data_IF_098021693393
#
_entry.id   IF_098021693393
#
_cell.length_a   1.000
_cell.length_b   1.000
_cell.length_c   1.000
_cell.angle_alpha   90.00
_cell.angle_beta   90.00
_cell.angle_gamma   90.00
#
_symmetry.space_group_name_H-M   'P 1'
#
loop_
_entity.id
_entity.type
_entity.pdbx_description
1 polymer ?
#
# COMPACT_ATOMS: atom_id res chain seq x y z
N UNK A 1 -36.02 -43.40 -10.33
CA UNK A 1 -37.19 -43.22 -10.30
C UNK A 1 -37.74 -42.10 -10.21
N UNK A 2 -37.93 -41.48 -11.74
CA UNK A 2 -38.32 -40.72 -11.97
C UNK A 2 -39.90 -40.09 -12.11
N UNK A 3 -40.82 -39.22 -11.83
CA UNK A 3 -41.02 -38.46 -13.10
C UNK A 3 -41.21 -36.78 -12.73
N UNK A 4 -40.73 -35.96 -13.78
CA UNK A 4 -42.01 -35.69 -15.09
C UNK A 4 -42.89 -34.76 -14.88
N UNK A 5 -43.40 -33.24 -15.03
CA UNK A 5 -44.35 -32.37 -15.01
C UNK A 5 -43.47 -31.14 -15.66
N UNK A 6 -43.84 -31.59 -16.76
CA UNK A 6 -43.70 -30.24 -17.92
C UNK A 6 -45.57 -29.75 -17.70
N UNK A 7 -45.34 -28.10 -17.68
CA UNK A 7 -46.56 -27.45 -18.33
C UNK A 7 -46.14 -25.78 -18.90
N UNK A 8 -45.91 -25.35 -19.93
CA UNK A 8 -45.49 -24.30 -20.57
C UNK A 8 -46.88 -23.35 -20.92
N UNK A 9 -46.76 -22.35 -19.95
CA UNK A 9 -47.97 -20.99 -20.78
C UNK A 9 -47.70 -19.68 -21.35
N UNK A 10 -47.16 -20.01 -22.82
CA UNK A 10 -47.33 -18.46 -23.39
C UNK A 10 -48.17 -17.44 -22.97
N UNK A 11 -47.73 -16.26 -23.05
CA UNK A 11 -48.50 -14.97 -23.53
C UNK A 11 -47.60 -14.18 -23.10
N UNK A 12 -46.92 -13.28 -24.38
CA UNK A 12 -47.41 -12.47 -25.25
C UNK A 12 -48.31 -10.74 -24.73
N UNK A 13 -47.65 -9.78 -24.62
CA UNK A 13 -48.19 -8.28 -24.21
C UNK A 13 -47.29 -7.42 -24.37
N UNK A 14 -46.57 -6.90 -25.84
CA UNK A 14 -46.01 -5.66 -26.40
C UNK A 14 -46.61 -4.59 -25.49
N UNK A 15 -46.92 -3.39 -25.03
CA UNK A 15 -47.47 -2.27 -25.37
C UNK A 15 -46.44 -1.57 -26.56
N UNK A 16 -47.64 -0.95 -26.81
CA UNK A 16 -47.35 -0.12 -28.27
C UNK A 16 -47.02 1.40 -27.91
N UNK A 17 -45.91 1.70 -28.37
CA UNK A 17 -45.84 2.89 -28.17
C UNK A 17 -46.84 3.99 -28.94
N UNK A 18 -46.93 4.50 -28.26
CA UNK A 18 -48.23 5.54 -28.64
C UNK A 18 -47.31 7.31 -29.30
N UNK A 19 -47.18 7.49 -30.14
CA UNK A 19 -47.05 8.98 -31.28
C UNK A 19 -47.68 9.75 -30.59
N UNK A 20 -47.32 10.54 -29.79
CA UNK A 20 -47.93 11.84 -29.82
C UNK A 20 -47.05 13.04 -30.68
N UNK A 21 -47.95 13.40 -31.53
CA UNK A 21 -47.70 14.35 -32.78
C UNK A 21 -48.05 15.79 -31.74
N UNK A 22 -46.57 15.94 -30.99
CA UNK A 22 -46.98 17.80 -30.47
C UNK A 22 -46.57 18.59 -31.54
N UNK A 23 -47.85 19.22 -32.37
CA UNK A 23 -47.52 20.63 -33.15
C UNK A 23 -46.61 21.71 -32.25
N UNK A 24 -45.54 21.73 -33.34
CA UNK A 24 -45.06 22.54 -33.14
C UNK A 24 -45.52 23.65 -33.93
N UNK A 25 -45.48 25.22 -33.24
CA UNK A 25 -45.98 26.48 -33.28
C UNK A 25 -44.32 27.06 -33.57
N UNK A 26 -44.65 27.59 -34.92
CA UNK A 26 -43.33 28.32 -35.12
C UNK A 26 -43.31 29.79 -34.30
N UNK A 27 -42.39 30.06 -33.27
CA UNK A 27 -42.12 31.49 -33.09
C UNK A 27 -41.87 32.58 -33.97
N UNK A 28 -42.71 33.36 -33.95
CA UNK A 28 -42.84 34.70 -34.52
C UNK A 28 -41.26 34.65 -34.62
N UNK A 29 -40.62 35.64 -35.66
CA UNK A 29 -40.06 36.27 -36.01
C UNK A 29 -39.34 37.56 -34.55
N UNK A 30 -38.46 37.47 -33.88
CA UNK A 30 -38.18 38.60 -33.14
C UNK A 30 -37.44 39.58 -33.53
N UNK A 31 -37.79 40.79 -33.41
CA UNK A 31 -37.13 42.21 -34.12
C UNK A 31 -35.61 42.19 -34.04
N UNK A 32 -35.10 42.75 -35.08
CA UNK A 32 -33.44 42.75 -34.83
C UNK A 32 -32.88 43.33 -33.72
N UNK A 33 -33.99 44.41 -32.74
CA UNK A 33 -32.95 44.79 -31.88
C UNK A 33 -33.10 43.77 -30.48
N UNK A 34 -34.05 42.82 -30.55
CA UNK A 34 -33.98 41.67 -29.45
C UNK A 34 -33.24 41.11 -29.51
N UNK A 35 -32.45 40.70 -30.80
CA UNK A 35 -31.48 39.41 -31.22
C UNK A 35 -30.29 40.33 -30.35
N UNK A 36 -29.86 41.67 -31.21
CA UNK A 36 -28.40 42.69 -30.84
C UNK A 36 -28.98 42.71 -28.83
N UNK A 37 -30.15 43.07 -28.23
CA UNK A 37 -29.86 42.73 -26.93
C UNK A 37 -29.39 41.53 -26.16
N UNK A 38 -30.14 40.32 -26.94
CA UNK A 38 -29.48 38.98 -26.22
C UNK A 38 -28.07 38.97 -26.21
N UNK A 39 -27.48 39.08 -27.83
CA UNK A 39 -25.92 38.74 -27.86
C UNK A 39 -25.40 39.92 -27.33
N UNK A 40 -26.02 41.16 -26.78
CA UNK A 40 -25.19 41.59 -26.03
C UNK A 40 -24.89 41.36 -24.48
N UNK A 41 -26.31 41.08 -24.08
CA UNK A 41 -26.56 40.22 -22.74
C UNK A 41 -25.48 39.07 -22.93
N UNK A 42 -25.27 38.31 -23.87
CA UNK A 42 -23.83 37.07 -23.70
C UNK A 42 -23.01 37.47 -23.80
N UNK A 43 -22.50 38.93 -24.43
CA UNK A 43 -21.18 39.28 -24.13
C UNK A 43 -20.48 40.15 -23.00
N UNK A 44 -21.56 40.09 -21.80
CA UNK A 44 -21.51 40.68 -20.54
C UNK A 44 -21.22 39.83 -19.55
N UNK A 45 -21.59 38.58 -20.01
CA UNK A 45 -21.66 36.88 -18.77
C UNK A 45 -19.91 36.87 -18.51
N UNK A 46 -19.26 37.60 -18.25
CA UNK A 46 -17.77 37.05 -17.33
C UNK A 46 -17.60 34.88 -18.16
N UNK A 47 -16.96 35.01 -19.25
CA UNK A 47 -17.04 33.87 -19.81
C UNK A 47 -16.15 32.50 -18.77
N UNK A 48 -16.71 31.70 -18.25
CA UNK A 48 -16.02 30.17 -18.68
C UNK A 48 -14.56 30.17 -16.96
N UNK A 49 -14.55 31.15 -16.28
CA UNK A 49 -13.94 31.14 -15.27
C UNK A 49 -13.89 30.02 -14.29
N UNK A 50 -15.42 30.00 -13.91
CA UNK A 50 -15.43 29.10 -12.87
C UNK A 50 -15.70 27.44 -13.70
N UNK A 51 -16.01 27.58 -14.87
CA UNK A 51 -16.52 26.66 -15.72
C UNK A 51 -15.39 25.41 -16.24
N UNK A 52 -13.73 26.54 -16.13
CA UNK A 52 -12.51 26.64 -16.43
C UNK A 52 -11.93 25.37 -14.82
N UNK A 53 -12.44 26.57 -13.79
CA UNK A 53 -12.08 26.19 -12.41
C UNK A 53 -12.27 25.11 -11.85
N UNK A 54 -13.62 24.50 -12.44
CA UNK A 54 -14.19 23.14 -12.11
C UNK A 54 -13.63 21.95 -12.25
N UNK A 55 -13.16 21.80 -14.04
CA UNK A 55 -12.65 20.68 -14.51
C UNK A 55 -11.61 20.99 -14.38
N UNK A 56 -10.38 21.89 -14.45
CA UNK A 56 -9.33 21.75 -13.36
C UNK A 56 -9.48 20.98 -11.95
N UNK A 57 -9.89 21.60 -11.18
CA UNK A 57 -10.43 21.23 -9.53
C UNK A 57 -10.72 19.53 -9.92
N UNK A 58 -11.53 19.29 -10.56
CA UNK A 58 -12.22 17.84 -11.00
C UNK A 58 -10.80 17.23 -11.88
N UNK A 59 -9.74 17.63 -11.93
CA UNK A 59 -8.87 16.75 -12.54
C UNK A 59 -7.51 16.37 -11.45
N UNK A 60 -7.10 16.89 -10.34
CA UNK A 60 -6.56 16.37 -9.26
C UNK A 60 -7.10 16.15 -8.20
N UNK A 61 -6.49 15.16 -7.51
CA UNK A 61 -6.96 14.49 -6.22
C UNK A 61 -7.71 15.93 -5.41
N UNK A 62 -8.13 15.08 -4.10
CA UNK A 62 -9.22 15.75 -3.58
C UNK A 62 -8.64 15.55 -2.01
N UNK A 63 -7.93 14.33 -1.98
CA UNK A 63 -7.34 13.91 -0.94
C UNK A 63 -5.90 14.38 -0.26
N UNK A 64 -5.82 15.51 -0.88
CA UNK A 64 -3.94 16.22 -1.04
C UNK A 64 -2.51 15.79 -1.61
N UNK A 65 -3.49 14.35 -2.29
CA UNK A 65 -1.66 13.45 -2.39
C UNK A 65 -0.93 14.68 -3.67
N UNK A 66 0.16 14.36 -3.53
CA UNK A 66 1.34 14.54 -4.57
C UNK A 66 1.93 13.80 -5.41
N UNK A 67 2.22 13.89 -6.51
CA UNK A 67 3.24 13.53 -7.97
C UNK A 67 4.54 13.50 -7.56
N UNK A 68 5.46 12.67 -8.23
CA UNK A 68 6.92 12.44 -7.63
C UNK A 68 7.85 14.12 -7.61
N UNK A 69 7.38 15.07 -8.07
CA UNK A 69 8.06 16.35 -8.09
C UNK A 69 7.36 17.24 -7.12
N UNK A 70 6.26 16.55 -6.19
CA UNK A 70 5.81 17.36 -4.96
C UNK A 70 4.47 18.40 -5.72
N UNK A 71 4.25 18.15 -6.82
CA UNK A 71 2.53 19.35 -7.49
C UNK A 71 1.65 18.23 -7.04
N UNK A 72 0.33 18.67 -6.82
CA UNK A 72 -0.64 17.86 -6.96
C UNK A 72 -0.83 16.84 -7.79
N UNK A 73 -1.16 15.94 -7.36
CA UNK A 73 -1.34 14.51 -8.23
C UNK A 73 -2.47 14.54 -9.27
N UNK A 74 -2.25 14.43 -10.54
CA UNK A 74 -3.21 14.21 -11.68
C UNK A 74 -4.02 13.09 -11.67
N UNK A 75 -5.20 12.57 -11.01
CA UNK A 75 -5.99 11.67 -11.28
C UNK A 75 -5.90 10.55 -12.47
N UNK A 76 -6.14 11.38 -13.88
CA UNK A 76 -5.59 10.66 -15.24
C UNK A 76 -4.54 10.31 -15.40
N UNK A 77 -2.95 10.68 -14.36
CA UNK A 77 -1.73 10.02 -14.43
C UNK A 77 -1.30 9.33 -13.94
N UNK A 78 -1.89 9.62 -12.58
CA UNK A 78 -0.80 9.09 -11.43
C UNK A 78 -2.49 7.91 -10.53
N UNK A 79 -1.89 7.57 -9.87
CA UNK A 79 -2.32 6.59 -8.15
C UNK A 79 -3.48 5.33 -9.04
N UNK A 80 -4.87 4.99 -8.78
CA UNK A 80 -5.29 4.30 -8.86
C UNK A 80 -5.21 2.64 -9.68
N UNK A 81 -5.51 1.73 -10.28
CA UNK A 81 -4.82 0.32 -10.53
C UNK A 81 -4.13 0.59 -11.52
N UNK A 82 -3.57 1.60 -12.21
CA UNK A 82 -2.42 1.45 -12.91
C UNK A 82 -1.04 1.58 -11.90
N UNK A 83 -1.13 2.14 -11.08
CA UNK A 83 -0.19 2.31 -10.48
C UNK A 83 -0.23 1.02 -9.06
N UNK A 84 -1.58 0.40 -8.78
CA UNK A 84 -1.32 -0.95 -7.93
C UNK A 84 -1.19 -2.14 -8.66
N UNK A 85 -1.33 -2.37 -9.82
CA UNK A 85 -0.71 -3.42 -10.39
C UNK A 85 0.30 -3.96 -10.16
N UNK A 86 1.11 -2.28 -10.43
CA UNK A 86 2.86 -3.17 -10.22
C UNK A 86 2.89 -3.10 -8.57
N UNK A 87 1.94 -2.53 -7.38
CA UNK A 87 2.47 -2.43 -6.61
C UNK A 87 2.20 -4.20 -5.97
N UNK A 88 1.51 -4.96 -6.78
CA UNK A 88 0.26 -6.05 -6.59
C UNK A 88 1.75 -6.99 -6.96
N UNK A 89 2.59 -6.90 -7.90
CA UNK A 89 3.86 -7.72 -8.44
C UNK A 89 4.56 -7.48 -7.20
N UNK A 90 5.14 -6.56 -6.98
CA UNK A 90 5.72 -6.35 -5.60
C UNK A 90 5.91 -6.97 -4.61
N UNK A 91 4.71 -7.01 -4.15
CA UNK A 91 3.91 -7.98 -2.76
C UNK A 91 4.39 -9.49 -3.50
N UNK A 92 3.77 -9.65 -4.63
CA UNK A 92 4.15 -10.90 -5.28
C UNK A 92 5.76 -11.60 -5.13
N UNK A 93 6.59 -10.77 -5.32
CA UNK A 93 7.97 -10.42 -5.50
C UNK A 93 8.37 -10.88 -4.00
N UNK A 94 8.04 -10.24 -2.87
CA UNK A 94 8.30 -9.68 -1.74
C UNK A 94 8.02 -11.08 -1.13
N UNK A 95 6.79 -11.97 -1.53
CA UNK A 95 6.16 -13.01 -0.61
C UNK A 95 6.65 -14.05 -1.05
N UNK A 96 6.91 -14.61 -2.21
CA UNK A 96 7.76 -15.09 -2.83
C UNK A 96 9.18 -15.57 -2.65
N UNK A 97 9.86 -14.54 -2.18
CA UNK A 97 11.35 -14.61 -1.69
C UNK A 97 11.55 -14.76 -0.57
N UNK A 98 10.25 -14.38 0.41
CA UNK A 98 11.03 -14.09 2.16
C UNK A 98 9.98 -15.85 2.61
N UNK A 99 9.43 -16.49 1.47
CA UNK A 99 8.61 -17.44 2.14
C UNK A 99 9.39 -18.56 1.67
N UNK A 100 10.56 -18.26 0.05
CA UNK A 100 11.27 -19.33 0.13
C UNK A 100 12.55 -19.81 0.58
N UNK A 101 12.79 -18.35 1.13
CA UNK A 101 14.27 -18.82 2.39
C UNK A 101 13.30 -19.26 3.34
N UNK A 102 12.53 -19.13 3.75
CA UNK A 102 11.88 -19.35 5.30
C UNK A 102 11.64 -21.04 5.44
N UNK A 103 10.53 -21.40 4.03
CA UNK A 103 10.26 -22.86 4.00
C UNK A 103 11.28 -23.40 4.28
N UNK A 104 12.37 -23.66 3.79
CA UNK A 104 13.18 -24.39 3.65
C UNK A 104 15.00 -24.43 4.45
N UNK A 105 14.48 -23.27 5.32
CA UNK A 105 15.96 -22.68 6.33
C UNK A 105 16.21 -23.83 6.89
N UNK A 106 15.21 -24.45 7.96
CA UNK A 106 15.74 -25.50 8.84
C UNK A 106 16.43 -26.83 8.31
N UNK A 107 15.90 -27.11 6.55
CA UNK A 107 16.28 -28.48 6.21
C UNK A 107 18.21 -27.87 6.11
N UNK A 108 18.29 -26.52 5.60
CA UNK A 108 19.54 -26.15 5.10
C UNK A 108 20.43 -26.57 6.50
N UNK A 109 20.06 -25.32 7.28
CA UNK A 109 20.99 -25.26 8.78
C UNK A 109 21.23 -26.78 9.18
N UNK A 110 20.42 -27.57 9.21
CA UNK A 110 20.49 -29.19 9.66
C UNK A 110 21.36 -30.28 8.59
N UNK A 111 20.75 -29.98 7.25
CA UNK A 111 21.56 -30.88 6.43
C UNK A 111 22.67 -30.72 6.07
N UNK A 112 22.85 -29.17 5.59
CA UNK A 112 24.18 -29.24 4.74
C UNK A 112 25.57 -28.21 5.65
N UNK A 113 24.46 -27.04 6.99
CA UNK A 113 25.36 -26.67 7.40
C UNK A 113 26.16 -27.59 8.87
N UNK A 114 25.23 -28.95 8.90
CA UNK A 114 25.42 -29.54 10.20
C UNK A 114 24.90 -29.67 11.43
N UNK A 115 23.98 -28.71 11.83
CA UNK A 115 23.53 -28.03 13.00
C UNK A 115 23.00 -28.59 13.38
N UNK A 116 22.59 -29.05 14.61
CA UNK A 116 21.76 -29.86 15.81
C UNK A 116 20.27 -29.37 15.16
N UNK A 117 19.41 -30.25 15.37
CA UNK A 117 17.87 -29.82 14.62
C UNK A 117 17.47 -28.40 15.87
N UNK A 118 17.54 -28.89 17.40
CA UNK A 118 16.97 -28.40 17.84
C UNK A 118 17.97 -26.53 18.02
N UNK A 119 19.27 -26.87 18.03
CA UNK A 119 19.80 -25.29 17.48
C UNK A 119 19.19 -24.71 16.27
N UNK A 120 18.98 -25.10 15.23
CA UNK A 120 18.90 -24.85 13.67
C UNK A 120 17.75 -24.15 14.22
N UNK A 121 16.39 -24.94 14.59
CA UNK A 121 15.15 -24.41 14.75
C UNK A 121 14.84 -23.23 16.16
N UNK A 122 15.70 -23.02 16.60
CA UNK A 122 15.92 -22.23 17.77
C UNK A 122 16.44 -21.03 16.58
N UNK A 123 17.41 -21.01 15.74
CA UNK A 123 18.50 -20.07 15.31
C UNK A 123 17.13 -19.42 14.15
N UNK A 124 16.09 -19.98 13.63
CA UNK A 124 15.15 -19.92 12.90
C UNK A 124 13.89 -19.11 13.18
N UNK A 125 13.85 -20.03 14.47
CA UNK A 125 12.43 -18.83 15.48
C UNK A 125 13.18 -17.68 16.18
N UNK A 126 14.35 -17.58 16.34
CA UNK A 126 14.79 -15.84 16.98
C UNK A 126 15.00 -14.98 15.60
N UNK A 127 15.29 -15.66 14.77
CA UNK A 127 15.32 -14.58 13.24
C UNK A 127 13.71 -14.18 12.57
N UNK A 128 12.93 -14.93 12.98
CA UNK A 128 11.87 -14.85 12.93
C UNK A 128 10.75 -13.68 13.81
N UNK A 129 11.18 -14.08 14.63
CA UNK A 129 10.50 -12.91 16.02
C UNK A 129 11.04 -12.11 15.88
N UNK A 130 12.68 -11.84 15.52
CA UNK A 130 12.95 -10.41 15.41
C UNK A 130 12.41 -9.82 13.90
N UNK A 131 12.61 -10.43 12.86
CA UNK A 131 11.86 -10.04 11.60
C UNK A 131 10.21 -9.27 11.95
N UNK A 132 9.61 -9.72 12.53
CA UNK A 132 8.07 -9.83 13.46
C UNK A 132 8.12 -8.36 14.08
N UNK A 133 9.24 -7.92 14.78
CA UNK A 133 9.36 -6.53 15.66
C UNK A 133 9.96 -5.45 14.73
N UNK A 134 10.76 -5.84 13.90
CA UNK A 134 11.57 -5.06 13.30
C UNK A 134 10.45 -4.09 12.28
N UNK A 135 9.14 -4.51 11.97
CA UNK A 135 8.52 -3.78 11.39
C UNK A 135 7.31 -2.87 12.03
N UNK A 136 7.90 -2.53 13.55
CA UNK A 136 7.13 -1.55 14.32
C UNK A 136 8.25 -0.28 14.16
N UNK A 137 9.04 -0.41 14.21
CA UNK A 137 10.70 0.70 13.90
C UNK A 137 10.38 1.37 12.53
N UNK A 138 9.96 0.42 11.27
CA UNK A 138 9.60 0.55 9.88
C UNK A 138 8.63 1.61 9.87
N UNK A 139 7.22 0.85 10.30
CA UNK A 139 6.26 1.91 9.86
C UNK A 139 6.58 3.57 10.55
N UNK A 140 7.15 3.39 11.92
CA UNK A 140 7.19 5.02 12.57
C UNK A 140 8.24 5.54 11.80
N UNK A 141 9.42 5.24 11.25
CA UNK A 141 10.03 5.68 10.56
C UNK A 141 9.69 6.22 8.44
N UNK A 142 8.66 5.25 8.25
CA UNK A 142 7.88 5.56 7.36
C UNK A 142 6.82 6.46 7.08
N UNK A 143 6.05 6.19 8.54
CA UNK A 143 4.90 7.49 8.67
C UNK A 143 5.82 9.00 9.27
N UNK A 144 6.74 8.98 9.98
CA UNK A 144 7.14 9.86 10.87
C UNK A 144 8.21 11.00 9.77
N UNK A 145 9.04 10.50 9.14
CA UNK A 145 10.16 10.79 8.56
C UNK A 145 10.36 10.96 7.29
N UNK A 146 10.35 9.58 6.88
CA UNK A 146 11.18 9.48 5.29
C UNK A 146 9.71 9.03 4.10
N UNK A 147 8.65 8.77 4.81
CA UNK A 147 7.64 8.64 3.62
C UNK A 147 7.48 7.10 3.33
N UNK A 148 6.73 6.85 2.66
CA UNK A 148 6.28 5.46 2.77
C UNK A 148 7.17 5.12 1.16
N UNK A 149 7.19 5.81 0.72
CA UNK A 149 7.77 5.28 -1.01
C UNK A 149 9.15 4.91 -0.72
N UNK A 150 10.24 6.10 -0.08
CA UNK A 150 11.46 6.16 0.19
C UNK A 150 11.37 4.86 0.81
N UNK A 151 10.93 4.74 2.21
CA UNK A 151 10.87 3.05 2.94
C UNK A 151 11.11 2.13 2.52
N UNK A 152 10.27 1.93 1.47
CA UNK A 152 9.98 0.82 0.39
C UNK A 152 11.28 0.57 -0.37
N UNK A 153 11.71 1.79 -1.07
CA UNK A 153 12.50 1.25 -1.63
C UNK A 153 14.17 1.11 -1.13
N UNK A 154 14.37 1.87 0.04
CA UNK A 154 15.42 1.70 0.80
C UNK A 154 15.15 -0.09 1.98
N UNK A 155 14.55 -0.27 2.38
CA UNK A 155 14.12 -1.68 2.65
C UNK A 155 13.92 -2.60 1.32
N UNK A 156 13.45 -2.40 0.67
CA UNK A 156 13.77 -3.53 -0.76
C UNK A 156 14.98 -3.63 -1.41
N UNK A 157 15.63 -2.88 -1.11
CA UNK A 157 17.15 -2.59 -1.70
C UNK A 157 18.05 -3.56 -0.54
N UNK A 158 17.62 -3.27 0.50
CA UNK A 158 18.51 -3.67 1.83
C UNK A 158 17.49 -4.88 1.56
N UNK A 159 16.61 -5.67 1.75
CA UNK A 159 16.09 -7.08 1.16
C UNK A 159 16.98 -8.07 0.17
N UNK A 160 17.32 -7.33 -0.77
CA UNK A 160 17.71 -7.71 -2.16
C UNK A 160 19.53 -8.12 -1.56
N UNK A 161 20.05 -7.18 -1.22
CA UNK A 161 21.08 -7.32 -0.25
C UNK A 161 21.33 -8.29 0.27
N UNK A 162 20.34 -8.50 1.30
CA UNK A 162 20.82 -9.53 2.34
C UNK A 162 20.22 -10.95 2.03
N UNK A 163 19.41 -10.79 0.48
CA UNK A 163 19.60 -12.21 -0.52
C UNK A 163 20.49 -12.67 -1.27
N UNK A 164 21.23 -11.72 -1.90
CA UNK A 164 22.58 -11.80 -2.45
C UNK A 164 23.48 -12.40 -1.41
N UNK A 165 23.86 -11.86 -0.42
CA UNK A 165 24.73 -12.76 0.85
C UNK A 165 24.05 -13.72 1.32
N UNK A 166 23.14 -14.30 1.28
CA UNK A 166 22.30 -15.77 1.32
C UNK A 166 22.82 -16.37 0.50
N UNK A 167 22.62 -15.87 -0.86
CA UNK A 167 23.46 -16.69 -1.97
C UNK A 167 24.53 -17.20 -1.97
N UNK A 168 25.33 -16.28 -1.81
CA UNK A 168 26.78 -16.11 -1.87
C UNK A 168 27.55 -16.83 -0.56
N UNK A 169 26.77 -17.40 0.68
CA UNK A 169 27.31 -17.65 1.53
C UNK A 169 26.88 -19.65 0.88
N UNK A 170 25.60 -19.92 0.43
CA UNK A 170 25.92 -21.48 -0.15
C UNK A 170 26.58 -21.76 -1.21
N UNK A 171 26.94 -20.27 -2.06
CA UNK A 171 28.29 -20.83 -2.80
C UNK A 171 29.61 -20.69 -2.42
N UNK A 172 30.17 -20.22 -1.40
CA UNK A 172 31.25 -20.15 -0.70
C UNK A 172 32.05 -21.78 -0.97
N UNK A 173 31.70 -23.13 -0.20
CA UNK A 173 32.02 -24.15 -0.12
C UNK A 173 32.55 -24.56 -1.49
N UNK A 174 31.68 -23.97 -2.87
CA UNK A 174 32.59 -24.13 -4.26
C UNK A 174 33.39 -23.19 -4.72
N UNK A 175 33.26 -22.30 -4.01
CA UNK A 175 34.90 -21.17 -4.27
C UNK A 175 35.85 -21.34 -3.71
N UNK A 176 35.73 -22.10 -2.09
CA UNK A 176 36.73 -22.66 -1.26
C UNK A 176 37.65 -23.81 -1.67
N UNK A 177 37.80 -23.99 -3.00
CA UNK A 177 38.22 -25.68 -3.15
C UNK A 177 39.54 -26.11 -2.11
N UNK A 178 39.98 -24.99 -1.59
CA UNK A 178 41.71 -25.78 -1.11
C UNK A 178 41.97 -25.03 0.58
N UNK A 179 41.79 -25.73 1.78
CA UNK A 179 42.71 -25.83 2.78
C UNK A 179 42.28 -24.42 3.86
N UNK A 180 40.95 -23.52 3.67
CA UNK A 180 40.30 -22.74 5.14
C UNK A 180 39.88 -23.86 6.02
N UNK A 181 40.32 -23.98 7.34
CA UNK A 181 39.70 -25.28 8.26
C UNK A 181 38.26 -24.56 8.64
N UNK A 182 37.84 -23.74 8.57
CA UNK A 182 36.86 -22.94 8.96
C UNK A 182 35.93 -22.51 8.14
N UNK A 183 35.71 -22.74 6.80
CA UNK A 183 34.64 -22.66 5.73
C UNK A 183 33.40 -22.91 6.31
N UNK A 184 32.75 -23.48 7.21
CA UNK A 184 31.60 -24.14 7.53
C UNK A 184 31.48 -22.59 8.72
N UNK A 185 32.31 -22.18 9.59
CA UNK A 185 31.84 -21.09 10.57
C UNK A 185 31.68 -19.65 9.64
N UNK A 186 32.85 -19.57 8.60
CA UNK A 186 32.56 -18.57 8.03
C UNK A 186 31.34 -18.62 6.52
N UNK A 187 30.39 -19.14 6.46
CA UNK A 187 29.61 -19.59 5.61
C UNK A 187 28.01 -19.58 6.56
N UNK A 188 28.55 -20.09 7.70
CA UNK A 188 27.07 -19.89 9.19
C UNK A 188 27.42 -18.14 9.01
N UNK A 189 28.43 -17.68 9.44
CA UNK A 189 28.61 -15.99 10.14
C UNK A 189 28.35 -15.51 8.83
N UNK A 190 28.48 -15.58 7.31
CA UNK A 190 28.03 -15.09 6.17
C UNK A 190 26.14 -14.86 6.11
N UNK A 191 25.77 -16.26 6.34
CA UNK A 191 24.36 -17.07 6.11
C UNK A 191 23.56 -15.97 7.41
N UNK A 192 24.05 -15.75 8.51
CA UNK A 192 23.28 -14.96 9.36
C UNK A 192 23.26 -13.61 9.35
N UNK A 193 24.21 -12.93 8.95
CA UNK A 193 24.62 -11.73 8.46
C UNK A 193 23.32 -11.21 7.75
N UNK A 194 23.28 -12.04 6.21
CA UNK A 194 22.42 -11.89 5.06
C UNK A 194 20.95 -12.18 5.74
N UNK A 195 20.49 -13.24 6.80
CA UNK A 195 19.30 -13.27 6.91
C UNK A 195 18.64 -11.86 8.61
N UNK A 196 19.97 -11.94 9.38
CA UNK A 196 19.22 -10.10 9.52
C UNK A 196 19.10 -9.19 8.85
N UNK A 197 20.00 -9.12 7.94
CA UNK A 197 19.65 -8.16 6.54
C UNK A 197 18.53 -8.07 6.00
N UNK A 198 18.01 -9.27 5.46
CA UNK A 198 16.49 -9.07 5.10
C UNK A 198 15.29 -9.07 5.97
N UNK A 199 15.79 -9.32 7.51
CA UNK A 199 14.60 -9.03 8.66
C UNK A 199 14.81 -7.21 8.52
N UNK A 200 15.61 -6.60 8.98
CA UNK A 200 15.51 -4.82 8.61
C UNK A 200 15.23 -4.58 7.10
N UNK A 201 15.09 -5.35 5.98
CA UNK A 201 14.26 -4.94 4.71
C UNK A 201 13.33 -5.02 5.23
N UNK A 202 12.95 -6.39 5.45
CA UNK A 202 11.21 -6.67 5.56
C UNK A 202 10.69 -5.44 6.18
N UNK A 203 11.13 -4.94 7.79
CA UNK A 203 10.77 -4.33 8.34
C UNK A 203 10.14 -3.46 7.70
N UNK A 204 10.72 -2.49 7.28
CA UNK A 204 10.51 -1.37 6.45
C UNK A 204 9.32 -1.68 5.05
N UNK A 205 9.30 -2.57 4.45
CA UNK A 205 8.56 -3.13 3.19
C UNK A 205 7.17 -3.48 3.66
N UNK A 206 7.13 -4.41 4.68
CA UNK A 206 5.82 -4.96 5.18
C UNK A 206 4.91 -3.90 5.42
N UNK A 207 4.97 -3.23 5.98
CA UNK A 207 3.93 -2.05 6.71
C UNK A 207 3.75 -1.04 5.80
N UNK A 208 4.49 -0.79 5.16
CA UNK A 208 4.60 0.39 3.62
C UNK A 208 3.76 -0.26 2.62
N UNK A 209 3.62 -1.31 2.35
CA UNK A 209 2.90 -2.37 0.86
C UNK A 209 2.37 -1.82 0.81
N UNK A 210 0.85 -2.35 1.81
CA UNK A 210 -0.08 -2.53 1.67
C UNK A 210 -0.75 -0.91 1.86
N UNK A 211 -0.59 0.05 2.67
CA UNK A 211 -0.47 1.58 2.81
C UNK A 211 -0.48 1.96 1.99
N UNK A 212 0.55 2.09 1.63
CA UNK A 212 1.03 3.09 0.20
C UNK A 212 0.23 2.51 -1.09
N UNK A 213 -0.25 1.32 -1.17
CA UNK A 213 -1.25 0.95 -2.07
C UNK A 213 -2.80 1.26 -2.58
N UNK A 214 -3.31 1.31 -0.51
CA UNK A 214 -4.30 2.03 -0.37
C UNK A 214 -4.12 3.83 -0.77
N UNK A 215 -2.89 3.95 -0.36
CA UNK A 215 -2.67 6.01 -1.09
C UNK A 215 -3.18 5.74 -2.08
N UNK A 216 -3.02 4.98 -3.29
CA UNK A 216 -3.01 5.28 -4.72
C UNK A 216 -4.04 5.68 -4.88
N UNK A 217 -5.35 5.42 -4.03
CA UNK A 217 -6.68 5.82 -4.29
C UNK A 217 -7.54 6.94 -3.92
N UNK A 218 -8.02 8.34 -4.37
CA UNK A 218 -8.60 9.29 -3.69
C UNK A 218 -10.09 8.99 -2.61
N UNK A 219 -9.97 8.80 -1.60
CA UNK A 219 -10.63 9.08 -0.75
C UNK A 219 -11.87 10.11 -0.85
N UNK A 220 -11.94 10.85 -1.33
CA UNK A 220 -13.07 12.13 -2.00
C UNK A 220 -13.48 11.54 -3.32
N UNK A 221 -12.74 11.07 -3.58
CA UNK A 221 -13.78 10.16 -4.64
C UNK A 221 -14.27 8.79 -4.31
N UNK A 222 -15.59 8.78 -4.98
CA UNK A 222 -17.03 7.82 -4.53
C UNK A 222 -16.16 6.51 -5.59
N UNK A 223 -15.87 6.85 -6.66
CA UNK A 223 -15.76 5.81 -7.28
C UNK A 223 -14.71 4.92 -7.05
N UNK A 224 -13.36 5.94 -6.67
CA UNK A 224 -11.90 5.11 -6.87
C UNK A 224 -11.90 4.89 -5.09
N UNK A 225 -12.66 5.40 -4.37
CA UNK A 225 -13.22 5.00 -2.56
C UNK A 225 -13.72 3.40 -3.00
N UNK A 226 -14.53 2.99 -3.59
CA UNK A 226 -15.21 1.77 -4.22
C UNK A 226 -14.12 0.95 -4.13
N UNK A 227 -12.89 1.64 -5.17
CA UNK A 227 -11.94 0.26 -5.88
C UNK A 227 -11.14 0.12 -4.65
N UNK A 228 -10.97 0.39 -3.54
CA UNK A 228 -9.89 -0.09 -2.67
C UNK A 228 -10.27 -1.17 -1.79
N UNK A 229 -11.97 -2.03 -1.96
CA UNK A 229 -12.03 -3.06 -1.27
C UNK A 229 -11.47 -4.48 -2.53
N UNK A 230 -11.54 -4.47 -3.50
CA UNK A 230 -11.20 -5.21 -4.82
C UNK A 230 -9.52 -4.94 -4.86
N UNK A 231 -8.94 -4.41 -4.27
CA UNK A 231 -7.55 -3.62 -3.77
C UNK A 231 -7.34 -4.75 -3.03
N UNK A 232 -7.69 -4.52 -1.73
CA UNK A 232 -7.44 -5.59 -0.56
C UNK A 232 -7.50 -6.99 -1.22
N UNK A 233 -8.31 -7.53 -1.56
CA UNK A 233 -8.88 -8.94 -2.08
C UNK A 233 -7.96 -9.36 -2.92
N UNK A 234 -7.49 -8.32 -3.84
CA UNK A 234 -6.54 -9.05 -4.68
C UNK A 234 -4.82 -8.91 -3.72
N UNK A 235 -4.46 -7.63 -3.15
CA UNK A 235 -3.32 -7.79 -2.24
C UNK A 235 -2.92 -9.28 -1.55
N UNK A 236 -4.43 -9.87 -0.70
CA UNK A 236 -4.43 -11.02 0.10
C UNK A 236 -4.23 -12.19 -1.20
N UNK A 237 -4.80 -12.18 -2.52
CA UNK A 237 -4.73 -13.37 -3.58
C UNK A 237 -3.47 -13.35 -3.96
N UNK A 238 -2.39 -12.46 -4.24
CA UNK A 238 -1.37 -12.35 -4.46
C UNK A 238 -0.30 -12.81 -3.62
N UNK A 239 -0.36 -12.28 -2.18
CA UNK A 239 0.43 -12.87 -1.11
C UNK A 239 0.36 -13.91 -0.81
N UNK A 240 -0.61 -14.59 -1.16
CA UNK A 240 -0.99 -16.42 -0.75
C UNK A 240 -0.74 -16.96 -2.05
N UNK A 241 -0.66 -16.23 -3.46
CA UNK A 241 -0.05 -16.94 -4.63
C UNK A 241 1.54 -16.71 -4.66
N UNK A 242 1.84 -15.89 -4.13
CA UNK A 242 3.74 -15.80 -4.23
C UNK A 242 4.46 -17.10 -2.72
N UNK A 243 3.61 -17.30 -1.82
CA UNK A 243 3.44 -17.74 -0.70
C UNK A 243 3.70 -19.39 -1.43
N UNK A 244 2.50 -20.00 -1.98
CA UNK A 244 2.27 -21.13 -2.41
C UNK A 244 3.49 -21.50 -3.63
N UNK A 245 3.66 -20.58 -4.35
CA UNK A 245 4.84 -21.16 -5.40
C UNK A 245 6.35 -20.81 -4.84
N UNK A 246 6.49 -20.52 -3.66
CA UNK A 246 7.60 -20.37 -2.68
C UNK A 246 7.60 -21.76 -2.18
N UNK A 247 6.51 -22.27 -1.38
CA UNK A 247 6.46 -23.38 -0.83
C UNK A 247 6.91 -24.84 -1.52
N UNK A 248 6.06 -24.65 -3.14
CA UNK A 248 6.58 -25.09 -3.87
C UNK A 248 7.66 -25.22 -4.97
N UNK A 249 7.91 -24.26 -5.74
CA UNK A 249 8.08 -24.48 -7.01
C UNK A 249 10.01 -23.72 -5.90
N UNK A 250 10.08 -22.91 -5.60
CA UNK A 250 11.19 -22.39 -5.00
C UNK A 250 11.99 -23.72 -4.09
N UNK A 251 11.06 -24.56 -3.12
CA UNK A 251 11.83 -25.80 -2.13
C UNK A 251 12.00 -26.81 -3.30
N UNK A 252 11.32 -27.03 -4.44
CA UNK A 252 11.76 -28.26 -5.11
C UNK A 252 12.78 -28.00 -5.94
N UNK A 253 13.48 -26.93 -6.36
CA UNK A 253 14.47 -26.36 -6.68
C UNK A 253 15.39 -26.38 -6.04
N UNK A 254 15.66 -26.15 -4.86
CA UNK A 254 16.48 -25.89 -3.70
C UNK A 254 16.78 -27.21 -3.44
N UNK A 255 15.75 -28.11 -3.44
CA UNK A 255 16.14 -30.02 -3.35
C UNK A 255 16.30 -30.52 -4.07
N UNK A 256 16.18 -29.99 -5.75
CA UNK A 256 17.00 -31.30 -6.53
C UNK A 256 18.16 -30.42 -7.42
N UNK A 257 18.28 -28.83 -7.26
CA UNK A 257 19.07 -28.34 -8.28
C UNK A 257 20.33 -28.09 -7.16
N UNK A 258 19.99 -27.82 -6.08
CA UNK A 258 20.90 -27.65 -4.90
C UNK A 258 20.39 -26.30 -4.42
N UNK A 259 20.65 -25.82 -2.86
CA UNK A 259 20.01 -24.50 -2.26
C UNK A 259 20.12 -23.86 -2.60
N UNK A 260 21.89 -23.32 -2.72
CA UNK A 260 22.31 -21.99 -3.83
C UNK A 260 21.45 -21.31 -4.85
N UNK A 261 20.82 -22.22 -5.53
CA UNK A 261 19.90 -21.56 -6.84
C UNK A 261 18.71 -21.18 -6.26
N UNK A 262 18.22 -21.42 -5.13
CA UNK A 262 17.24 -20.72 -4.47
C UNK A 262 17.20 -19.04 -4.00
N UNK A 263 18.10 -19.20 -3.27
CA UNK A 263 18.29 -17.41 -2.95
C UNK A 263 18.60 -16.66 -4.25
N UNK A 264 19.45 -17.24 -5.27
CA UNK A 264 20.08 -16.70 -6.34
C UNK A 264 18.77 -16.19 -7.24
N UNK A 265 17.87 -17.01 -7.36
CA UNK A 265 16.71 -17.31 -8.18
C UNK A 265 15.76 -15.62 -7.88
N UNK A 266 15.14 -15.91 -6.12
CA UNK A 266 14.90 -14.70 -5.39
C UNK A 266 15.33 -13.53 -5.34
N UNK A 267 16.79 -13.36 -5.19
CA UNK A 267 17.84 -12.20 -5.39
C UNK A 267 17.55 -11.73 -6.63
N UNK A 268 17.51 -12.45 -7.79
CA UNK A 268 16.89 -11.90 -9.06
C UNK A 268 15.68 -11.47 -9.20
N UNK A 269 14.57 -11.73 -8.63
CA UNK A 269 13.14 -11.83 -8.56
C UNK A 269 13.32 -10.27 -7.77
N UNK A 270 13.99 -10.17 -6.75
CA UNK A 270 13.99 -8.88 -5.90
C UNK A 270 14.58 -7.79 -6.70
N UNK A 271 15.50 -7.86 -7.00
CA UNK A 271 16.20 -7.24 -8.54
C UNK A 271 15.25 -6.53 -9.48
N UNK A 272 14.43 -7.40 -10.14
CA UNK A 272 13.59 -6.96 -10.89
C UNK A 272 12.23 -6.24 -10.64
N UNK A 273 11.84 -6.71 -9.38
CA UNK A 273 10.88 -6.15 -8.45
C UNK A 273 11.03 -4.26 -8.21
N UNK A 274 12.44 -4.70 -7.47
CA UNK A 274 12.81 -2.95 -6.85
C UNK A 274 12.96 -2.02 -8.56
N UNK A 275 13.82 -2.93 -9.88
CA UNK A 275 13.76 -1.99 -10.89
C UNK A 275 12.34 -1.33 -11.17
N UNK A 276 11.40 -2.40 -11.31
CA UNK A 276 9.78 -2.08 -11.39
C UNK A 276 9.21 -0.89 -10.36
N UNK A 277 9.61 -0.97 -8.99
CA UNK A 277 9.33 -0.17 -8.26
C UNK A 277 9.97 1.32 -8.80
N UNK A 278 10.87 1.48 -9.02
CA UNK A 278 11.72 2.79 -9.16
C UNK A 278 11.15 2.96 -10.40
N UNK A 279 11.07 2.07 -11.75
CA UNK A 279 10.70 2.69 -12.84
C UNK A 279 9.34 3.16 -13.13
N UNK A 280 8.46 2.90 -12.11
CA UNK A 280 7.36 2.99 -12.23
C UNK A 280 7.18 3.94 -10.74
N UNK A 281 7.52 4.94 -10.51
CA UNK A 281 7.86 6.19 -9.47
C UNK A 281 6.62 7.32 -9.97
N UNK A 282 6.97 7.59 -11.56
CA UNK A 282 6.02 8.66 -11.75
C UNK A 282 4.70 8.36 -11.71
N UNK A 283 4.12 7.07 -11.67
CA UNK A 283 2.56 6.59 -11.51
C UNK A 283 2.41 6.64 -10.19
N UNK A 284 3.07 6.90 -9.14
CA UNK A 284 2.42 7.03 -7.94
C UNK A 284 2.28 8.01 -7.46
N UNK A 285 1.05 7.60 -6.21
CA UNK A 285 0.70 9.17 -5.53
C UNK A 285 1.21 8.90 -4.12
N UNK A 286 1.79 9.93 -3.74
CA UNK A 286 2.43 10.45 -2.70
C UNK A 286 1.68 11.15 -1.46
N UNK A 287 1.44 10.56 -0.21
CA UNK A 287 0.93 10.91 1.00
C UNK A 287 2.08 11.85 1.34
N UNK A 288 2.08 13.04 1.79
CA UNK A 288 2.69 13.83 2.93
C UNK A 288 2.87 13.30 4.28
N UNK A 289 4.00 13.44 4.53
CA UNK A 289 4.15 12.94 5.86
C UNK A 289 3.41 13.72 6.79
N UNK A 290 2.64 13.11 8.07
CA UNK A 290 1.67 13.72 8.82
C UNK A 290 2.08 14.17 10.18
N UNK A 291 3.52 13.57 10.58
CA UNK A 291 4.25 13.56 11.24
C UNK A 291 4.17 12.22 12.54
N UNK A 292 4.77 11.96 13.80
CA UNK A 292 5.21 10.91 14.30
C UNK A 292 3.73 10.70 14.98
N UNK A 293 2.62 9.31 14.52
CA UNK A 293 1.57 8.86 15.56
C UNK A 293 2.03 8.81 17.20
N UNK A 294 3.34 8.08 17.51
CA UNK A 294 3.72 8.00 18.44
C UNK A 294 3.65 8.96 19.48
N UNK A 295 4.38 10.24 18.65
CA UNK A 295 4.59 11.61 19.39
C UNK A 295 2.90 12.02 19.56
N UNK A 296 1.67 12.07 18.97
CA UNK A 296 0.36 12.51 19.38
C UNK A 296 -0.23 11.66 20.81
N UNK A 297 0.36 10.42 20.16
CA UNK A 297 -0.38 9.43 21.43
C UNK A 297 0.59 9.74 23.01
N UNK A 298 2.12 9.69 22.94
CA UNK A 298 2.99 10.65 23.94
C UNK A 298 2.05 11.61 24.62
N UNK A 299 1.76 12.03 23.81
CA UNK A 299 1.41 14.24 23.95
C UNK A 299 0.03 13.83 25.13
N UNK A 300 -0.92 12.54 24.47
CA UNK A 300 -2.08 12.39 25.01
C UNK A 300 -1.94 11.88 26.20
N UNK A 301 -1.10 10.87 26.36
CA UNK A 301 -1.15 10.30 27.53
C UNK A 301 -0.08 11.45 28.47
N UNK A 302 0.75 12.13 28.20
CA UNK A 302 1.39 13.24 29.17
C UNK A 302 0.01 14.02 29.61
N UNK A 303 -0.35 14.10 28.76
CA UNK A 303 -1.72 15.36 28.90
C UNK A 303 -2.08 14.84 29.95
N UNK A 304 -3.00 13.49 29.95
CA UNK A 304 -3.74 12.74 30.90
C UNK A 304 -3.27 12.19 32.22
N UNK A 305 -2.48 12.51 32.44
CA UNK A 305 -1.55 11.99 33.58
C UNK A 305 -1.15 13.54 33.68
N UNK A 306 -0.90 14.27 33.82
CA UNK A 306 -0.77 15.54 33.98
C UNK A 306 -1.73 16.23 34.26
N UNK A 307 -3.36 16.37 33.75
CA UNK A 307 -4.99 16.44 34.29
C UNK A 307 -5.61 15.58 35.18
N UNK A 308 -4.80 14.08 35.08
CA UNK A 308 -5.85 13.39 36.68
C UNK A 308 -6.30 13.98 37.18
N UNK A 309 -6.12 14.82 38.00
CA UNK A 309 -7.10 15.48 39.25
C UNK A 309 -7.44 16.69 38.60
N UNK A 310 -7.77 17.10 37.43
CA UNK A 310 -8.36 18.22 37.02
C UNK A 310 -9.61 18.25 36.61
N UNK A 311 -10.65 18.76 37.28
CA UNK A 311 -12.18 18.11 37.11
C UNK A 311 -12.25 19.19 35.84
N UNK A 312 -13.03 18.04 34.73
CA UNK A 312 -13.47 18.68 33.86
C UNK A 312 -14.97 19.89 33.55
N UNK A 313 -15.24 20.89 32.89
CA UNK A 313 -15.67 21.80 33.20
C UNK A 313 -17.89 21.22 33.07
N UNK A 314 -18.41 21.58 33.57
CA UNK A 314 -19.93 20.88 33.03
C UNK A 314 -20.19 21.15 31.80
N UNK A 315 -19.43 22.60 31.26
CA UNK A 315 -20.20 23.17 29.99
C UNK A 315 -18.86 23.30 29.11
N UNK A 316 -19.28 22.47 28.00
CA UNK A 316 -18.32 22.31 26.82
C UNK A 316 -17.68 23.22 26.44
N UNK A 317 -18.16 24.15 25.89
CA UNK A 317 -17.84 25.68 25.66
C UNK A 317 -16.87 26.48 26.31
N UNK A 318 -16.14 26.10 27.67
CA UNK A 318 -15.09 26.32 28.34
C UNK A 318 -14.37 25.53 28.03
N UNK A 319 -13.99 24.68 27.36
CA UNK A 319 -12.68 23.69 26.98
C UNK A 319 -12.29 24.45 25.78
N UNK A 320 -10.83 24.54 26.13
CA UNK A 320 -9.96 25.20 25.10
C UNK A 320 -10.22 24.53 23.74
N UNK A 321 -10.43 25.53 22.53
CA UNK A 321 -9.99 24.64 21.58
C UNK A 321 -9.22 25.67 20.89
N UNK A 322 -8.71 24.86 19.78
CA UNK A 322 -7.64 25.28 18.92
C UNK A 322 -7.95 26.10 17.50
N UNK A 323 -8.00 27.35 17.11
CA UNK A 323 -8.47 27.93 16.22
C UNK A 323 -8.03 26.79 15.03
N UNK A 324 -8.60 26.86 14.02
CA UNK A 324 -8.42 26.15 12.56
C UNK A 324 -7.51 26.55 11.57
N UNK A 325 -6.69 27.72 11.94
CA UNK A 325 -5.97 28.06 11.08
C UNK A 325 -4.19 27.96 11.95
N UNK A 326 -4.58 27.36 12.99
CA UNK A 326 -3.49 26.47 13.86
C UNK A 326 -2.79 25.55 13.00
N UNK A 327 -1.40 25.27 12.41
CA UNK A 327 -0.60 24.81 11.48
C UNK A 327 0.03 23.75 12.52
N UNK A 328 -0.86 23.15 13.68
CA UNK A 328 -0.58 21.67 14.62
C UNK A 328 -1.66 21.02 13.98
N UNK A 329 -2.88 22.06 13.60
CA UNK A 329 -4.37 21.29 13.09
C UNK A 329 -4.05 20.87 11.80
N UNK A 330 -3.43 21.47 10.87
CA UNK A 330 -2.96 20.66 9.34
C UNK A 330 -2.57 19.61 9.23
N UNK A 331 -4.20 18.51 8.79
CA UNK A 331 -4.12 17.28 8.69
C UNK A 331 -4.65 16.28 9.95
N UNK A 332 -4.95 16.83 10.89
CA UNK A 332 -6.18 16.11 11.79
C UNK A 332 -7.66 16.67 11.63
N UNK A 333 -8.44 15.67 11.10
CA UNK A 333 -9.67 15.83 11.32
C UNK A 333 -10.50 16.06 12.47
N UNK A 334 -11.11 17.30 12.95
CA UNK A 334 -11.67 17.39 13.88
C UNK A 334 -13.22 16.56 14.87
N UNK A 335 -12.71 15.97 15.84
CA UNK A 335 -13.98 15.07 16.29
C UNK A 335 -14.59 15.89 17.03
N UNK A 336 -15.98 15.72 17.29
CA UNK A 336 -16.57 16.46 18.27
C UNK A 336 -16.45 15.79 19.85
N UNK A 337 -16.58 16.64 20.62
CA UNK A 337 -16.64 16.25 22.12
C UNK A 337 -17.76 14.83 22.16
N UNK A 338 -17.96 13.55 22.36
CA UNK A 338 -18.48 13.07 22.80
C UNK A 338 -18.87 12.39 24.20
N UNK A 339 -20.05 12.41 24.48
CA UNK A 339 -20.51 12.37 26.44
C UNK A 339 -19.60 11.12 26.59
N UNK A 340 -19.22 9.83 25.67
CA UNK A 340 -19.37 8.64 26.29
C UNK A 340 -17.90 8.75 26.58
N UNK A 341 -17.10 9.68 26.43
CA UNK A 341 -15.55 9.70 26.85
C UNK A 341 -15.23 9.66 28.27
N UNK A 342 -16.70 10.35 28.69
CA UNK A 342 -16.59 11.02 30.50
C UNK A 342 -16.41 10.09 31.12
N UNK A 343 -15.45 8.52 30.68
CA UNK A 343 -15.08 7.18 31.42
C UNK A 343 -13.85 7.30 31.72
N UNK A 344 -13.22 8.05 31.95
CA UNK A 344 -11.85 8.24 32.94
C UNK A 344 -11.86 9.64 33.78
N UNK A 345 -12.71 8.89 35.23
CA UNK A 345 -12.56 9.45 36.07
C UNK A 345 -11.53 8.47 36.72
#
# INVERSE_FOLDING_TARGET
>A
MLPAGAQLLKTSGRPAIRAEESSATVPAMASGSEQREQAVALLDHPPAEGFLSQGAAEAYTTDGSLDLDGNPALKQRTGGWRACRTLLAIEFCYNLSINGITCNLITYLTVFLGMGNVAAARSVSTWQATSSVIPLAGAILADSYWGRYRTMVISFSTFAVGMILTALSAYLPLLVKNGISNVVSVQESILFLGLYIIAVGVGGLRPCLMSFGADQFDDGDPLERRAKGPFFNWYVFTMYCGSTIASTGIVWVQDHYGWALGPTILAAVLAGGLSCLVATSRKYRFQPTRGSPLTGVCQVVVAAVRNFNVQLPSDSSLLYELPEDNPVMKGFERIEHTTDLQLVQ
#
